data_IF_192828755687
#
_entry.id   IF_192828755687
#
_cell.length_a   1.000
_cell.length_b   1.000
_cell.length_c   1.000
_cell.angle_alpha   90.00
_cell.angle_beta   90.00
_cell.angle_gamma   90.00
#
_symmetry.space_group_name_H-M   'P 1'
#
loop_
_entity.id
_entity.type
_entity.pdbx_description
1 polymer ?
#
# COMPACT_ATOMS: atom_id res chain seq x y z
N UNK A 1 0.28 -36.73 -13.79
CA UNK A 1 -0.83 -36.16 -12.70
C UNK A 1 -0.72 -35.38 -11.55
N UNK A 2 -1.02 -34.03 -12.00
CA UNK A 2 -0.51 -33.05 -11.22
C UNK A 2 -1.76 -32.99 -9.98
N UNK A 3 -1.12 -32.91 -8.11
CA UNK A 3 -2.13 -33.04 -7.50
C UNK A 3 -3.12 -31.50 -7.66
N UNK A 4 -3.97 -31.67 -7.54
CA UNK A 4 -5.06 -30.68 -7.20
C UNK A 4 -4.81 -29.22 -5.96
N UNK A 5 -4.25 -30.12 -4.93
CA UNK A 5 -3.57 -29.21 -3.81
C UNK A 5 -2.73 -28.31 -4.63
N UNK A 6 -2.04 -28.87 -5.43
CA UNK A 6 -0.64 -27.81 -5.87
C UNK A 6 -1.00 -26.44 -6.91
N UNK A 7 -2.29 -26.20 -7.08
CA UNK A 7 -2.87 -25.47 -7.70
C UNK A 7 -3.31 -24.36 -7.14
N UNK A 8 -4.33 -24.64 -5.76
CA UNK A 8 -4.69 -23.91 -4.87
C UNK A 8 -3.05 -22.86 -3.85
N UNK A 9 -2.24 -23.23 -4.03
CA UNK A 9 -1.37 -23.01 -3.01
C UNK A 9 -1.02 -21.63 -4.32
N UNK A 10 -0.46 -22.03 -5.60
CA UNK A 10 -0.07 -20.90 -6.59
C UNK A 10 -1.12 -20.39 -7.12
N UNK A 11 -2.35 -20.25 -6.59
CA UNK A 11 -3.60 -19.22 -6.61
C UNK A 11 -3.66 -18.29 -5.72
N UNK A 12 -3.43 -18.53 -4.75
CA UNK A 12 -3.41 -17.60 -3.41
C UNK A 12 -1.88 -16.59 -3.21
N UNK A 13 -0.86 -17.21 -4.28
CA UNK A 13 0.17 -15.97 -4.46
C UNK A 13 -0.16 -14.96 -5.32
N UNK A 14 -1.37 -15.19 -6.49
CA UNK A 14 -1.94 -14.17 -7.43
C UNK A 14 -2.91 -13.76 -6.65
N UNK A 15 -3.72 -13.96 -5.64
CA UNK A 15 -4.89 -12.86 -5.21
C UNK A 15 -3.76 -11.53 -4.12
N UNK A 16 -2.45 -11.91 -4.30
CA UNK A 16 -2.21 -10.53 -3.73
C UNK A 16 -2.03 -9.43 -4.68
N UNK A 17 -2.81 -9.50 -5.67
CA UNK A 17 -2.58 -8.69 -6.49
C UNK A 17 -3.59 -7.43 -6.51
N UNK A 18 -3.18 -5.93 -7.00
CA UNK A 18 -3.75 -4.75 -6.51
C UNK A 18 -4.86 -4.41 -5.41
N UNK A 19 -4.61 -5.13 -4.14
CA UNK A 19 -4.89 -4.30 -3.31
C UNK A 19 -3.68 -3.58 -1.97
N UNK A 20 -3.73 -2.21 -1.91
CA UNK A 20 -2.83 -1.48 -0.61
C UNK A 20 -2.52 -2.79 -0.06
N UNK A 21 -1.16 -3.14 0.53
CA UNK A 21 -0.85 -3.68 1.22
C UNK A 21 -0.92 -3.35 2.53
N UNK A 22 -1.78 -4.13 3.34
CA UNK A 22 -1.72 -3.32 4.66
C UNK A 22 -0.94 -3.82 5.48
N UNK A 23 -0.41 -3.36 6.26
CA UNK A 23 1.24 -3.62 7.05
C UNK A 23 0.76 -3.33 8.60
N UNK A 24 1.46 -3.86 9.41
CA UNK A 24 1.95 -3.81 11.22
C UNK A 24 3.15 -3.68 11.00
N UNK A 25 3.65 -4.16 10.33
CA UNK A 25 5.42 -4.51 10.56
C UNK A 25 6.08 -4.33 9.16
N UNK A 26 7.48 -3.75 9.02
CA UNK A 26 8.44 -3.69 7.78
C UNK A 26 8.07 -4.76 7.23
N UNK A 27 8.09 -5.96 8.12
CA UNK A 27 8.12 -7.50 7.18
C UNK A 27 7.09 -8.37 6.81
N UNK A 28 6.14 -7.04 6.66
CA UNK A 28 4.82 -7.66 6.03
C UNK A 28 4.66 -6.96 4.76
N UNK A 29 5.49 -6.16 3.93
CA UNK A 29 6.15 -5.55 2.75
C UNK A 29 6.98 -6.41 2.55
N UNK A 30 6.90 -6.19 1.14
CA UNK A 30 7.72 -6.48 0.14
C UNK A 30 9.62 -6.27 -0.27
N UNK A 31 10.18 -6.66 -0.69
CA UNK A 31 11.92 -6.14 -0.63
C UNK A 31 11.96 -4.72 -0.95
N UNK A 32 12.40 -3.78 -0.50
CA UNK A 32 12.68 -2.00 -0.43
C UNK A 32 11.42 -1.65 -0.42
N UNK A 33 10.14 -1.93 0.23
CA UNK A 33 9.15 -1.10 1.07
C UNK A 33 9.40 -1.14 2.93
N UNK A 34 8.55 -0.42 3.24
CA UNK A 34 8.87 0.17 4.40
C UNK A 34 7.01 0.01 5.10
N UNK A 35 6.28 -0.83 5.91
CA UNK A 35 5.76 -0.22 6.61
C UNK A 35 5.46 1.38 7.26
N UNK A 36 4.42 2.12 6.58
CA UNK A 36 4.18 3.95 7.19
C UNK A 36 3.47 3.70 8.30
N UNK A 37 3.42 3.36 9.27
CA UNK A 37 2.74 3.47 10.23
C UNK A 37 1.37 4.25 10.76
N UNK A 38 1.69 5.54 10.27
CA UNK A 38 0.20 6.34 10.13
C UNK A 38 -1.00 6.02 9.21
N UNK A 39 -0.28 5.01 8.28
CA UNK A 39 -1.41 4.20 7.01
C UNK A 39 -1.73 3.29 7.09
N UNK A 40 -0.69 2.21 8.16
CA UNK A 40 -1.18 1.16 8.00
C UNK A 40 -0.78 0.26 6.82
N UNK A 41 0.24 1.18 5.88
CA UNK A 41 0.13 0.31 4.08
C UNK A 41 1.56 0.31 3.65
N UNK A 42 2.18 -0.47 3.11
CA UNK A 42 3.43 -0.90 2.61
C UNK A 42 3.58 0.60 0.99
N UNK A 43 4.88 1.60 1.27
CA UNK A 43 5.33 1.84 0.40
C UNK A 43 6.88 1.87 0.12
N UNK A 44 7.45 2.17 -1.06
CA UNK A 44 8.44 2.33 -0.91
C UNK A 44 9.15 3.73 -0.44
N UNK A 45 10.28 3.28 -0.07
CA UNK A 45 11.11 4.57 0.20
C UNK A 45 11.75 5.48 -0.06
N UNK A 46 11.21 5.48 -2.07
CA UNK A 46 11.65 6.89 -2.52
C UNK A 46 9.87 7.61 -2.49
N UNK A 47 9.12 6.31 -2.47
CA UNK A 47 7.48 6.84 -2.39
C UNK A 47 7.29 8.06 -1.15
N UNK A 48 7.94 7.58 0.29
CA UNK A 48 7.91 8.21 0.99
C UNK A 48 8.83 9.10 1.42
N UNK A 49 9.70 9.60 0.68
CA UNK A 49 10.49 10.82 0.32
C UNK A 49 10.22 11.49 -0.58
N UNK A 50 9.00 11.29 -1.56
CA UNK A 50 8.66 11.92 -1.86
C UNK A 50 7.28 12.62 -1.54
N UNK A 51 6.67 11.95 -0.72
CA UNK A 51 5.43 12.70 -0.30
C UNK A 51 5.61 13.52 0.65
N UNK A 52 6.94 13.03 1.45
CA UNK A 52 7.53 14.05 2.52
C UNK A 52 8.03 15.22 1.91
N UNK A 53 8.55 15.24 1.38
CA UNK A 53 9.03 16.91 0.24
C UNK A 53 7.34 17.70 0.45
N UNK A 54 6.72 16.98 -0.28
CA UNK A 54 5.42 17.57 -0.63
C UNK A 54 4.12 17.48 0.71
N UNK A 55 4.90 17.71 1.24
CA UNK A 55 3.91 17.38 2.91
C UNK A 55 2.78 16.46 3.24
N UNK A 56 2.65 15.23 2.63
CA UNK A 56 1.84 14.42 2.87
C UNK A 56 2.29 13.25 3.11
N UNK A 57 1.50 12.16 2.78
CA UNK A 57 1.53 10.63 3.10
C UNK A 57 1.46 10.17 1.88
N UNK A 58 2.21 8.34 1.50
CA UNK A 58 2.12 8.13 0.67
C UNK A 58 0.78 7.17 0.59
N UNK A 59 0.25 6.66 -0.20
CA UNK A 59 -1.11 5.96 -0.77
C UNK A 59 -0.94 4.98 -2.10
N UNK A 60 -1.61 3.84 -2.06
CA UNK A 60 -1.99 2.95 -3.07
C UNK A 60 -3.45 3.34 -3.80
N UNK A 61 -4.68 3.84 -2.58
CA UNK A 61 -5.47 4.06 -3.20
C UNK A 61 -6.25 4.66 -2.58
N UNK A 62 -6.94 6.09 -3.34
CA UNK A 62 -7.72 7.09 -2.00
C UNK A 62 -8.26 6.51 -1.28
N UNK A 63 -8.84 5.05 -0.47
CA UNK A 63 -9.05 5.09 0.24
C UNK A 63 -8.32 5.17 1.68
N UNK A 64 -6.87 4.85 1.50
CA UNK A 64 -5.92 4.64 2.37
C UNK A 64 -6.07 6.31 2.42
N UNK A 65 -5.95 7.14 2.07
CA UNK A 65 -5.94 8.67 2.18
C UNK A 65 -6.78 9.05 4.11
N UNK A 66 -7.90 8.03 3.56
CA UNK A 66 -9.03 7.96 4.95
C UNK A 66 -8.63 7.81 6.32
N UNK A 67 -7.57 7.36 5.83
CA UNK A 67 -7.02 6.53 7.12
C UNK A 67 -6.09 7.71 8.23
N UNK A 68 -5.60 8.44 7.59
CA UNK A 68 -5.22 9.58 8.30
C UNK A 68 -6.25 10.58 8.55
N UNK A 69 -6.52 10.64 7.57
CA UNK A 69 -7.92 12.61 7.32
C UNK A 69 -9.28 11.69 7.47
N UNK A 70 -10.27 12.38 7.78
CA UNK A 70 -11.84 12.20 8.19
C UNK A 70 -12.21 12.69 6.72
N UNK A 71 -11.76 13.26 5.60
CA UNK A 71 -12.80 14.15 4.93
C UNK A 71 -11.18 13.59 3.51
N UNK A 72 -12.40 13.79 2.96
CA UNK A 72 -12.50 13.01 1.33
C UNK A 72 -10.48 14.04 0.60
N UNK A 73 -9.72 12.74 0.44
CA UNK A 73 -8.50 13.16 -0.36
C UNK A 73 -8.55 12.31 -1.66
N UNK A 74 -7.72 12.57 -2.55
CA UNK A 74 -7.44 11.90 -3.61
C UNK A 74 -5.69 11.02 -3.15
N UNK A 75 -6.04 9.86 -3.99
CA UNK A 75 -4.42 9.13 -3.60
C UNK A 75 -4.14 9.49 -5.41
N UNK A 76 -3.34 10.81 -6.12
CA UNK A 76 -2.15 10.95 -7.26
C UNK A 76 -0.64 10.80 -6.72
N UNK A 77 -0.54 10.58 -8.23
CA UNK A 77 0.91 10.14 -7.70
C UNK A 77 1.54 9.67 -6.47
N UNK A 78 0.55 8.68 -6.31
CA UNK A 78 0.98 7.75 -5.11
C UNK A 78 1.35 8.57 -3.68
N UNK A 79 0.11 9.76 -4.19
CA UNK A 79 0.60 10.90 -2.12
C UNK A 79 -1.46 10.97 -2.05
N UNK A 80 -1.13 11.12 -1.28
CA UNK A 80 -2.49 12.05 -0.64
C UNK A 80 -2.53 13.62 -0.89
N UNK A 81 -3.95 13.92 -1.53
CA UNK A 81 -3.91 15.05 -1.91
C UNK A 81 -5.17 15.73 -1.43
N UNK A 82 -5.58 16.88 -1.02
CA UNK A 82 -7.01 17.18 -1.42
C UNK A 82 -7.80 17.30 -2.74
N UNK A 83 -8.70 17.56 -2.53
CA UNK A 83 -9.70 17.63 -3.99
C UNK A 83 -9.86 19.10 -4.37
N UNK A 84 -9.02 19.36 -5.22
CA UNK A 84 -9.05 20.69 -5.98
C UNK A 84 -9.58 20.43 -7.30
#
# INVERSE_FOLDING_TARGET
MLSPRSFYFLLLIFIAGENAKDCRYHTDCDSGELCVDEMNICASQTQINLCKQRNTVPCNVASDCRRKWNYEKTCRRKCCFDLI
#
